data_IF_080152303122
#
_entry.id   IF_080152303122
#
_cell.length_a   1.000
_cell.length_b   1.000
_cell.length_c   1.000
_cell.angle_alpha   90.00
_cell.angle_beta   90.00
_cell.angle_gamma   90.00
#
_symmetry.space_group_name_H-M   'P 1'
#
loop_
_entity.id
_entity.type
_entity.pdbx_description
1 polymer ?
#
# COMPACT_ATOMS: atom_id res chain seq x y z
N UNK A 1 63.57 51.36 6.00
CA UNK A 1 63.19 50.44 6.47
C UNK A 1 61.32 50.72 6.21
N UNK A 2 60.86 50.04 5.18
CA UNK A 2 59.38 49.93 5.18
C UNK A 2 59.22 48.11 4.67
N UNK A 3 58.34 47.72 5.80
CA UNK A 3 58.18 46.20 5.90
C UNK A 3 56.84 46.09 5.80
N UNK A 4 56.76 44.99 3.90
CA UNK A 4 56.00 43.59 3.94
C UNK A 4 54.63 44.21 4.08
N UNK A 5 53.94 44.36 2.68
CA UNK A 5 52.68 43.97 2.90
C UNK A 5 52.32 42.52 2.63
N UNK A 6 51.37 42.14 3.50
CA UNK A 6 51.22 40.36 3.33
C UNK A 6 49.89 40.45 2.48
N UNK A 7 50.06 39.57 0.96
CA UNK A 7 49.29 39.12 0.72
C UNK A 7 48.92 37.43 0.50
N UNK A 8 48.01 37.71 1.71
CA UNK A 8 47.58 36.10 1.87
C UNK A 8 45.81 35.88 1.94
N UNK A 9 45.91 35.36 0.87
CA UNK A 9 44.60 34.16 0.49
C UNK A 9 43.47 34.28 1.38
N UNK A 10 42.51 35.25 0.73
CA UNK A 10 41.18 35.44 1.16
C UNK A 10 40.38 34.13 0.10
N UNK A 11 40.74 33.48 -0.86
CA UNK A 11 39.91 32.87 -1.77
C UNK A 11 39.48 31.83 -1.66
N UNK A 12 40.49 31.19 -0.65
CA UNK A 12 40.21 29.55 -0.12
C UNK A 12 39.03 29.55 0.71
N UNK A 13 39.19 30.00 1.85
CA UNK A 13 37.72 30.23 3.15
C UNK A 13 36.88 30.68 2.38
N UNK A 14 36.33 30.96 1.23
CA UNK A 14 34.98 31.75 0.86
C UNK A 14 34.28 30.66 0.18
N UNK A 15 35.49 29.70 -0.75
CA UNK A 15 34.87 28.74 -1.82
C UNK A 15 34.58 27.26 -0.79
N UNK A 16 35.47 27.40 0.43
CA UNK A 16 35.30 25.99 1.51
C UNK A 16 33.96 26.37 2.34
N UNK A 17 33.57 27.52 2.57
CA UNK A 17 32.08 27.65 3.12
C UNK A 17 31.29 27.51 2.30
N UNK A 18 31.23 28.31 1.15
CA UNK A 18 29.97 27.70 -0.18
C UNK A 18 29.55 26.47 -0.23
N UNK A 19 30.85 25.16 -0.64
CA UNK A 19 30.46 24.13 -0.70
C UNK A 19 29.94 22.90 0.75
N UNK A 20 30.67 23.81 1.72
CA UNK A 20 29.98 23.37 2.77
C UNK A 20 28.61 23.36 3.26
N UNK A 21 27.97 24.75 2.43
CA UNK A 21 26.44 25.39 2.16
C UNK A 21 26.00 24.69 2.00
N UNK A 22 26.06 24.27 0.39
CA UNK A 22 25.28 23.57 -0.79
C UNK A 22 25.43 21.70 0.09
N UNK A 23 26.71 21.56 0.42
CA UNK A 23 26.25 20.21 1.14
C UNK A 23 25.29 19.36 2.19
N UNK A 24 25.26 20.94 3.51
CA UNK A 24 24.20 20.91 4.33
C UNK A 24 22.89 21.19 3.26
N UNK A 25 22.69 21.66 2.72
CA UNK A 25 21.12 21.95 1.69
C UNK A 25 20.98 20.89 1.09
N UNK A 26 21.80 20.35 0.56
CA UNK A 26 21.43 19.01 -0.11
C UNK A 26 20.99 17.89 0.58
N UNK A 27 20.96 17.72 2.25
CA UNK A 27 20.88 16.92 3.06
C UNK A 27 19.32 17.16 3.59
N UNK A 28 18.83 18.64 3.43
CA UNK A 28 17.43 18.92 3.75
C UNK A 28 16.96 18.45 2.77
N UNK A 29 17.07 18.28 1.12
CA UNK A 29 15.95 18.15 -0.03
C UNK A 29 16.48 15.76 0.32
N UNK A 30 14.63 15.59 0.55
CA UNK A 30 14.21 14.48 0.10
C UNK A 30 14.64 14.03 -1.25
N UNK A 31 14.99 12.87 -1.14
CA UNK A 31 15.19 11.95 -2.63
C UNK A 31 14.12 11.02 -2.76
N UNK A 32 13.43 10.67 -3.72
CA UNK A 32 12.97 9.57 -4.75
C UNK A 32 13.74 8.71 -5.57
N UNK A 33 13.40 7.25 -5.36
CA UNK A 33 14.58 6.54 -6.25
C UNK A 33 13.32 5.76 -6.95
N UNK A 34 13.74 5.56 -8.23
CA UNK A 34 12.25 4.62 -8.86
C UNK A 34 13.03 3.76 -8.74
N UNK A 35 12.49 2.18 -8.52
CA UNK A 35 12.91 0.72 -8.46
C UNK A 35 11.84 0.11 -9.96
N UNK A 36 12.85 -0.86 -10.62
CA UNK A 36 12.25 -1.84 -11.38
C UNK A 36 12.26 -3.02 -10.44
N UNK A 37 10.88 -3.70 -10.18
CA UNK A 37 10.96 -4.49 -9.31
C UNK A 37 11.16 -5.40 -9.55
N UNK A 38 10.80 -5.98 -10.79
CA UNK A 38 11.06 -7.58 -11.59
C UNK A 38 11.65 -7.50 -13.02
N UNK A 39 12.45 -8.35 -13.48
CA UNK A 39 13.55 -8.81 -14.23
C UNK A 39 12.83 -8.22 -15.67
N UNK A 40 10.96 -8.13 -15.87
CA UNK A 40 10.42 -7.68 -16.80
C UNK A 40 10.50 -6.69 -17.47
N UNK A 41 9.99 -5.72 -16.43
CA UNK A 41 10.02 -4.20 -16.07
C UNK A 41 11.97 -3.88 -16.78
N UNK A 42 12.74 -4.59 -16.14
CA UNK A 42 14.19 -4.20 -16.26
C UNK A 42 14.67 -4.83 -17.73
N UNK A 43 14.02 -5.58 -18.13
CA UNK A 43 14.11 -6.03 -19.50
C UNK A 43 13.60 -4.80 -20.55
N UNK A 44 12.32 -4.67 -19.98
CA UNK A 44 11.72 -3.36 -21.08
C UNK A 44 12.75 -2.06 -20.97
N UNK A 45 13.24 -1.46 -19.71
CA UNK A 45 13.79 -0.63 -20.06
C UNK A 45 15.33 -0.12 -20.20
N UNK A 46 16.16 -1.68 -20.62
CA UNK A 46 17.22 -2.12 -21.69
C UNK A 46 16.70 -1.96 -23.37
N UNK A 47 15.44 -1.42 -23.19
CA UNK A 47 15.42 -0.86 -24.53
C UNK A 47 15.54 0.75 -24.91
N UNK A 48 15.57 1.11 -24.23
CA UNK A 48 16.32 2.58 -23.98
C UNK A 48 17.96 2.50 -24.05
N UNK A 49 18.08 3.73 -24.77
CA UNK A 49 19.78 3.04 -24.97
C UNK A 49 20.38 3.97 -24.30
N UNK A 50 20.26 5.02 -23.31
CA UNK A 50 20.50 5.91 -22.47
C UNK A 50 19.79 5.43 -20.85
N UNK A 51 19.59 3.92 -20.72
CA UNK A 51 19.52 3.10 -19.96
C UNK A 51 21.46 2.59 -19.77
N UNK A 52 21.35 2.62 -18.70
CA UNK A 52 22.60 2.02 -18.72
C UNK A 52 23.33 0.16 -18.06
N UNK A 53 22.03 -0.23 -18.39
CA UNK A 53 22.28 -1.52 -18.65
C UNK A 53 22.04 -2.19 -19.77
N UNK A 54 22.43 -2.97 -20.71
CA UNK A 54 22.46 -3.38 -21.66
C UNK A 54 21.65 -5.02 -22.19
N UNK A 55 21.98 -5.88 -20.99
CA UNK A 55 21.48 -6.98 -21.17
C UNK A 55 20.43 -7.26 -19.61
N UNK A 56 19.30 -7.67 -20.05
CA UNK A 56 18.40 -8.67 -19.21
C UNK A 56 18.88 -9.37 -18.15
N UNK A 57 20.14 -9.72 -18.58
CA UNK A 57 20.58 -10.77 -17.51
C UNK A 57 21.31 -10.08 -16.12
N UNK A 58 21.52 -8.66 -16.55
CA UNK A 58 21.70 -7.86 -15.20
C UNK A 58 21.00 -7.43 -14.10
N UNK A 59 19.89 -7.69 -14.09
CA UNK A 59 18.67 -7.41 -13.03
C UNK A 59 18.99 -7.88 -12.20
N UNK A 60 20.12 -9.16 -11.65
CA UNK A 60 20.60 -9.38 -10.33
C UNK A 60 21.78 -7.66 -9.81
N UNK A 61 22.46 -7.33 -10.85
CA UNK A 61 23.88 -6.72 -10.72
C UNK A 61 22.91 -4.98 -10.34
N UNK A 62 21.93 -4.82 -11.31
CA UNK A 62 20.97 -3.20 -10.85
C UNK A 62 20.61 -3.40 -9.66
N UNK A 63 20.01 -4.39 -8.82
CA UNK A 63 19.44 -4.69 -7.31
C UNK A 63 20.77 -4.24 -6.46
N UNK A 64 21.72 -4.75 -6.55
CA UNK A 64 23.05 -4.11 -6.23
C UNK A 64 23.54 -3.35 -5.79
N UNK A 65 23.22 -2.64 -7.52
CA UNK A 65 23.97 -1.14 -7.66
C UNK A 65 22.50 -0.15 -7.05
N UNK A 66 21.53 -0.77 -6.65
CA UNK A 66 20.26 0.11 -6.12
C UNK A 66 20.44 -0.22 -4.85
N UNK A 67 20.69 -1.15 -4.14
CA UNK A 67 20.96 -1.24 -2.55
C UNK A 67 22.23 -0.21 -2.48
N UNK A 68 23.48 -0.34 -3.02
CA UNK A 68 24.80 0.47 -3.09
C UNK A 68 24.42 1.94 -3.00
N UNK A 69 23.55 2.33 -4.02
CA UNK A 69 23.21 3.76 -3.52
C UNK A 69 22.16 4.28 -2.95
N UNK A 70 21.27 3.18 -2.48
CA UNK A 70 19.90 3.45 -0.78
C UNK A 70 21.11 3.64 0.09
N UNK A 71 22.22 2.94 0.39
CA UNK A 71 23.27 3.03 1.89
C UNK A 71 24.01 4.08 1.63
N UNK A 72 24.55 4.45 0.60
CA UNK A 72 25.34 5.53 0.29
C UNK A 72 24.69 6.89 0.55
N UNK A 73 23.17 7.02 -0.01
CA UNK A 73 22.25 8.20 0.35
C UNK A 73 21.79 8.15 1.66
N UNK A 74 21.90 7.30 2.66
CA UNK A 74 21.45 7.17 4.03
C UNK A 74 22.49 7.13 4.78
N UNK A 75 23.72 7.18 4.12
CA UNK A 75 24.68 7.69 4.96
C UNK A 75 25.45 9.18 4.78
N UNK A 76 25.03 9.22 3.67
CA UNK A 76 24.94 10.82 3.62
C UNK A 76 23.85 11.48 4.39
N UNK A 77 22.97 10.52 4.94
CA UNK A 77 22.10 11.83 5.97
C UNK A 77 20.96 12.32 5.17
N UNK A 78 20.96 11.45 4.04
CA UNK A 78 19.20 12.00 2.91
C UNK A 78 18.25 11.36 2.81
N UNK A 79 17.28 11.83 3.49
CA UNK A 79 15.62 11.28 3.75
C UNK A 79 15.78 10.75 1.98
N UNK A 80 15.43 8.95 1.91
CA UNK A 80 15.25 8.54 0.67
C UNK A 80 13.77 7.47 0.35
N UNK A 81 12.94 8.10 -0.13
CA UNK A 81 11.64 7.26 -0.54
C UNK A 81 12.01 6.41 -1.59
N UNK A 82 11.46 5.22 -2.00
CA UNK A 82 11.32 4.40 -2.86
C UNK A 82 10.25 4.12 -3.72
N UNK A 83 9.92 4.58 -5.05
CA UNK A 83 8.53 4.01 -5.50
C UNK A 83 8.85 2.92 -6.64
N UNK A 84 8.21 1.99 -7.47
CA UNK A 84 7.82 1.75 -7.98
C UNK A 84 7.66 2.29 -9.56
N UNK A 85 8.88 1.88 -10.40
CA UNK A 85 8.96 1.96 -11.38
C UNK A 85 8.39 1.48 -12.45
N UNK A 86 6.99 1.76 -12.85
CA UNK A 86 6.78 1.22 -14.05
C UNK A 86 6.94 1.62 -15.51
N UNK A 87 7.20 0.76 -16.55
CA UNK A 87 8.17 1.17 -17.44
C UNK A 87 6.49 1.87 -18.80
N UNK A 88 5.78 0.72 -18.44
CA UNK A 88 4.49 1.16 -19.45
C UNK A 88 3.75 2.27 -18.87
N UNK A 89 3.82 2.61 -17.59
CA UNK A 89 3.61 4.36 -17.02
C UNK A 89 4.60 4.84 -17.37
N UNK A 90 5.70 4.82 -17.34
CA UNK A 90 6.74 5.64 -17.72
C UNK A 90 6.58 6.13 -19.27
N UNK A 91 6.30 5.16 -20.16
CA UNK A 91 6.39 5.12 -21.13
C UNK A 91 4.62 5.88 -22.07
N UNK A 92 3.76 5.73 -21.03
CA UNK A 92 2.54 6.93 -21.22
C UNK A 92 2.33 8.42 -20.79
N UNK A 93 3.38 8.51 -20.10
CA UNK A 93 4.10 9.88 -19.11
C UNK A 93 4.85 10.58 -20.12
N UNK A 94 5.34 10.01 -21.06
CA UNK A 94 6.50 10.22 -22.06
C UNK A 94 5.53 10.47 -23.70
N UNK A 95 4.32 10.01 -23.40
CA UNK A 95 3.14 10.03 -24.70
C UNK A 95 2.72 11.44 -24.35
N UNK A 96 1.93 11.66 -23.00
CA UNK A 96 1.10 12.37 -22.61
C UNK A 96 2.14 13.99 -22.60
N UNK A 97 2.88 14.30 -22.23
CA UNK A 97 3.86 14.95 -21.61
C UNK A 97 4.71 15.28 -22.95
N UNK A 98 4.97 14.65 -23.93
CA UNK A 98 6.15 14.87 -25.03
C UNK A 98 7.18 14.59 -24.71
N UNK A 99 7.54 14.17 -24.23
CA UNK A 99 8.97 14.14 -23.33
C UNK A 99 9.69 13.31 -24.35
N UNK A 100 11.00 13.13 -24.96
CA UNK A 100 11.90 12.13 -25.14
C UNK A 100 12.11 10.99 -24.32
N UNK A 101 11.49 9.88 -24.11
CA UNK A 101 11.79 8.73 -23.03
C UNK A 101 13.15 7.88 -22.91
N UNK A 102 14.05 8.62 -24.20
CA UNK A 102 15.83 7.92 -24.21
C UNK A 102 16.74 8.73 -23.50
N UNK A 103 15.98 9.17 -22.28
CA UNK A 103 16.65 10.26 -21.31
C UNK A 103 17.05 9.78 -20.18
N UNK A 104 18.05 10.05 -18.97
CA UNK A 104 18.29 9.63 -17.93
C UNK A 104 17.30 11.26 -17.04
N UNK A 105 17.25 12.32 -17.85
CA UNK A 105 16.14 13.70 -17.25
C UNK A 105 14.64 13.17 -17.17
N UNK A 106 14.40 12.63 -18.72
CA UNK A 106 13.25 12.24 -18.26
C UNK A 106 13.13 11.19 -17.33
N UNK A 107 13.47 10.16 -17.24
CA UNK A 107 13.71 9.16 -16.38
C UNK A 107 13.58 10.10 -15.19
N UNK A 108 14.17 10.39 -14.81
CA UNK A 108 14.15 11.48 -13.38
C UNK A 108 13.16 11.90 -13.10
N UNK A 109 12.32 12.65 -13.95
CA UNK A 109 11.45 13.68 -14.23
C UNK A 109 10.43 12.62 -13.77
N UNK A 110 10.21 11.28 -14.26
CA UNK A 110 8.97 10.83 -14.20
C UNK A 110 9.13 10.26 -12.56
N UNK A 111 10.14 9.63 -12.26
CA UNK A 111 10.24 9.38 -10.77
C UNK A 111 9.98 10.44 -9.70
N UNK A 112 10.13 11.89 -10.17
CA UNK A 112 9.77 13.11 -9.10
C UNK A 112 8.06 12.98 -9.01
N UNK A 113 7.66 12.57 -10.39
CA UNK A 113 6.21 12.76 -10.36
C UNK A 113 5.71 11.35 -9.65
N UNK A 114 6.11 10.32 -9.49
CA UNK A 114 5.42 9.03 -8.63
C UNK A 114 5.75 9.33 -6.74
N UNK A 115 6.38 10.80 -6.70
CA UNK A 115 6.52 11.02 -5.35
C UNK A 115 5.37 12.36 -5.25
N UNK A 116 4.76 12.41 -6.14
CA UNK A 116 3.22 13.28 -5.89
C UNK A 116 2.14 12.31 -5.83
N UNK A 117 2.17 11.32 -7.27
CA UNK A 117 0.93 10.19 -7.26
C UNK A 117 1.18 9.31 -6.19
N UNK A 118 2.45 8.42 -6.70
CA UNK A 118 2.54 7.06 -6.71
C UNK A 118 2.82 6.29 -4.70
N UNK A 119 2.60 5.25 -4.78
CA UNK A 119 3.04 4.26 -3.86
C UNK A 119 4.56 4.42 -3.14
N UNK A 120 4.53 5.16 -2.02
CA UNK A 120 6.09 5.59 -1.79
C UNK A 120 6.49 4.80 -0.66
N UNK A 121 7.47 4.13 -0.50
CA UNK A 121 8.44 3.50 0.75
C UNK A 121 9.21 4.21 1.18
N UNK A 122 9.48 4.64 2.56
CA UNK A 122 10.31 4.83 3.31
C UNK A 122 11.79 4.23 3.14
N UNK A 123 12.84 4.54 2.67
CA UNK A 123 14.21 3.56 3.19
C UNK A 123 14.29 3.94 4.25
N UNK A 124 14.60 2.92 5.28
CA UNK A 124 14.72 2.58 6.51
C UNK A 124 15.79 1.68 7.00
N UNK A 125 16.68 1.42 5.84
CA UNK A 125 18.07 0.90 5.81
C UNK A 125 17.56 -1.12 5.61
N UNK A 126 16.46 -1.27 5.03
CA UNK A 126 15.89 -2.13 4.76
C UNK A 126 17.05 -3.05 3.93
N UNK A 127 17.16 -4.27 3.43
CA UNK A 127 18.02 -4.81 2.33
C UNK A 127 16.93 -4.44 0.79
N UNK A 128 17.60 -4.68 -0.42
CA UNK A 128 16.69 -5.02 -1.06
C UNK A 128 15.41 -5.74 -1.44
N UNK A 129 16.61 -7.21 -1.32
CA UNK A 129 15.56 -7.94 -1.00
C UNK A 129 14.35 -7.90 -0.04
N UNK A 130 14.11 -7.14 1.12
CA UNK A 130 13.21 -6.79 1.95
C UNK A 130 12.42 -5.90 1.28
N UNK A 131 13.28 -5.43 0.58
CA UNK A 131 12.48 -3.43 0.16
C UNK A 131 11.34 -4.08 -0.98
N UNK A 132 11.83 -4.47 -2.07
CA UNK A 132 11.13 -5.12 -3.06
C UNK A 132 9.74 -5.91 -2.30
N UNK A 133 10.02 -6.65 -2.14
CA UNK A 133 8.43 -7.16 -1.39
C UNK A 133 6.94 -6.02 -0.77
N UNK A 134 7.84 -5.57 -0.32
CA UNK A 134 7.15 -4.04 0.41
C UNK A 134 6.35 -3.20 -0.53
N UNK A 135 7.69 -2.52 -1.42
CA UNK A 135 7.17 -2.08 -2.43
C UNK A 135 6.26 -2.21 -3.23
N UNK A 136 5.89 -3.56 -3.82
CA UNK A 136 4.87 -4.58 -4.62
C UNK A 136 3.79 -4.53 -3.93
N UNK A 137 3.85 -4.87 -2.39
CA UNK A 137 2.64 -4.81 -1.86
C UNK A 137 2.11 -3.18 -1.52
N UNK A 138 2.99 -2.15 -1.36
CA UNK A 138 2.17 -0.89 -1.34
C UNK A 138 1.52 -0.47 -2.49
N UNK A 139 2.56 -0.62 -3.76
CA UNK A 139 2.08 -0.57 -4.98
C UNK A 139 0.97 -0.96 -5.21
N UNK A 140 0.54 -2.62 -4.55
CA UNK A 140 -0.79 -3.37 -5.08
C UNK A 140 -2.02 -2.81 -4.09
N UNK A 141 -1.27 -2.05 -3.21
CA UNK A 141 -2.57 -1.68 -2.14
C UNK A 141 -3.23 -0.37 -2.49
N UNK A 142 -2.27 0.91 -3.14
CA UNK A 142 -2.54 1.97 -3.96
C UNK A 142 -3.32 1.67 -4.84
N UNK A 143 -2.78 0.64 -5.81
CA UNK A 143 -3.69 0.22 -7.29
C UNK A 143 -5.36 -0.19 -6.71
N UNK A 144 -5.64 -0.69 -6.06
CA UNK A 144 -6.72 -1.29 -5.20
C UNK A 144 -7.83 -0.23 -4.45
N UNK A 145 -6.87 0.39 -3.92
CA UNK A 145 -7.59 1.91 -3.10
C UNK A 145 -8.37 3.19 -4.41
N UNK A 146 -7.22 3.00 -5.53
CA UNK A 146 -7.57 4.02 -6.23
C UNK A 146 -8.88 3.26 -7.27
N UNK A 147 -8.77 2.36 -7.79
CA UNK A 147 -9.98 1.33 -8.45
C UNK A 147 -11.25 1.33 -7.79
N UNK A 148 -11.07 1.04 -6.12
CA UNK A 148 -12.29 1.13 -5.47
C UNK A 148 -13.19 2.17 -5.14
N UNK A 149 -12.03 3.72 -5.25
CA UNK A 149 -12.55 4.95 -5.19
C UNK A 149 -13.35 5.41 -6.60
N UNK A 150 -12.44 5.15 -8.04
CA UNK A 150 -13.23 5.14 -8.95
C UNK A 150 -14.79 4.75 -9.25
N UNK A 151 -14.47 3.42 -8.38
CA UNK A 151 -16.00 2.41 -8.80
C UNK A 151 -17.06 3.33 -7.59
N UNK A 152 -16.63 4.09 -6.65
CA UNK A 152 -17.57 4.64 -5.65
C UNK A 152 -18.10 6.15 -6.40
N UNK A 153 -17.43 6.59 -7.24
CA UNK A 153 -17.60 7.76 -7.83
C UNK A 153 -18.47 7.30 -8.98
N UNK A 154 -18.38 6.60 -9.86
CA UNK A 154 -18.95 5.82 -10.67
C UNK A 154 -20.48 5.32 -10.47
N UNK A 155 -20.48 4.67 -9.57
CA UNK A 155 -21.94 3.91 -9.17
C UNK A 155 -23.33 5.05 -8.91
N UNK A 156 -23.39 6.29 -8.90
CA UNK A 156 -24.04 7.46 -9.19
C UNK A 156 -25.08 7.45 -7.98
N UNK A 157 -26.18 7.68 -8.60
CA UNK A 157 -27.20 8.13 -6.89
C UNK A 157 -28.16 6.89 -7.50
N UNK A 158 -28.87 6.67 -6.29
CA UNK A 158 -29.88 5.74 -5.88
C UNK A 158 -31.16 6.56 -7.07
N UNK A 159 -32.27 5.71 -7.72
CA UNK A 159 -33.36 5.81 -8.63
C UNK A 159 -34.26 6.45 -7.72
N UNK A 160 -34.39 5.38 -6.25
CA UNK A 160 -35.51 5.51 -5.41
C UNK A 160 -35.67 7.11 -4.87
N UNK A 161 -34.49 6.83 -3.91
CA UNK A 161 -34.37 8.03 -3.13
C UNK A 161 -33.45 9.30 -3.07
N UNK A 162 -32.94 9.22 -4.58
CA UNK A 162 -31.64 10.43 -4.79
C UNK A 162 -30.62 9.97 -4.20
N UNK A 163 -30.01 9.06 -3.47
CA UNK A 163 -28.69 9.29 -2.34
C UNK A 163 -27.55 9.10 -3.15
N UNK A 164 -26.44 9.25 -3.15
CA UNK A 164 -25.43 9.61 -3.65
C UNK A 164 -25.28 8.10 -2.58
N UNK A 165 -25.05 6.57 -3.96
CA UNK A 165 -24.42 5.19 -3.56
C UNK A 165 -23.11 5.39 -2.91
N UNK A 166 -22.20 5.91 -3.82
CA UNK A 166 -20.95 6.05 -3.18
C UNK A 166 -20.84 6.36 -1.52
N UNK A 167 -20.91 7.62 -1.26
CA UNK A 167 -21.11 7.85 -0.11
C UNK A 167 -21.95 7.36 0.84
N UNK A 168 -23.00 6.98 0.72
CA UNK A 168 -23.47 5.83 1.25
C UNK A 168 -22.78 4.43 1.70
N UNK A 169 -22.83 3.96 0.82
CA UNK A 169 -22.11 2.49 0.81
C UNK A 169 -20.41 2.92 1.59
N UNK A 170 -19.93 4.12 1.71
CA UNK A 170 -18.74 4.74 2.69
C UNK A 170 -19.23 4.65 4.00
N UNK A 171 -19.90 5.29 4.27
CA UNK A 171 -20.41 5.72 5.55
C UNK A 171 -20.84 4.39 6.36
N UNK A 172 -21.80 3.04 5.72
CA UNK A 172 -21.99 2.44 5.93
C UNK A 172 -20.88 0.93 6.10
N UNK A 173 -19.81 1.09 5.17
CA UNK A 173 -19.04 0.78 5.56
C UNK A 173 -17.77 1.02 6.84
N UNK A 174 -17.92 2.29 7.25
CA UNK A 174 -17.08 2.47 8.00
C UNK A 174 -18.25 2.37 9.84
N UNK A 175 -19.26 2.41 9.47
CA UNK A 175 -20.15 1.86 10.68
C UNK A 175 -19.73 0.31 10.79
N UNK A 176 -20.04 -0.35 10.17
CA UNK A 176 -19.65 -1.57 9.69
C UNK A 176 -18.22 -2.24 10.43
N UNK A 177 -17.35 -1.71 9.87
CA UNK A 177 -15.87 -2.12 10.52
C UNK A 177 -15.70 -1.63 12.46
N UNK A 178 -16.77 -0.65 12.47
CA UNK A 178 -16.69 -0.13 14.12
C UNK A 178 -17.62 -1.48 14.92
N UNK A 179 -17.92 -2.16 14.02
CA UNK A 179 -19.25 -3.19 14.56
C UNK A 179 -18.81 -4.67 14.41
N UNK A 180 -17.44 -4.57 13.73
CA UNK A 180 -16.88 -5.71 12.81
C UNK A 180 -15.53 -5.56 14.48
N UNK A 181 -14.91 -4.68 14.57
CA UNK A 181 -13.81 -4.25 15.29
C UNK A 181 -14.02 -4.67 17.13
N UNK A 182 -15.48 -3.82 17.07
CA UNK A 182 -15.91 -4.09 18.85
C UNK A 182 -16.45 -6.03 18.92
N UNK A 183 -17.32 -6.49 18.03
CA UNK A 183 -17.84 -7.77 18.06
C UNK A 183 -16.46 -8.99 18.14
N UNK A 184 -15.21 -8.68 17.88
CA UNK A 184 -14.05 -9.11 17.65
C UNK A 184 -13.33 -9.30 19.04
N UNK A 185 -13.91 -8.16 19.77
CA UNK A 185 -13.50 -8.35 21.29
C UNK A 185 -12.01 -8.06 21.56
N UNK A 186 -11.27 -8.24 22.75
CA UNK A 186 -10.00 -8.05 22.64
C UNK A 186 -8.94 -8.65 21.88
N UNK A 187 -7.80 -7.95 21.67
CA UNK A 187 -7.01 -8.94 21.29
C UNK A 187 -6.04 -8.02 19.88
N UNK A 188 -5.30 -9.20 19.53
CA UNK A 188 -4.54 -8.53 17.87
C UNK A 188 -5.94 -8.95 16.21
N UNK A 189 -6.15 -7.87 15.74
CA UNK A 189 -7.01 -8.49 14.89
C UNK A 189 -6.30 -7.97 13.96
N UNK A 190 -6.95 -9.59 12.76
CA UNK A 190 -6.34 -9.62 11.64
C UNK A 190 -7.35 -9.60 10.76
N UNK A 191 -8.11 -8.58 9.89
CA UNK A 191 -9.18 -8.67 8.92
C UNK A 191 -8.63 -8.81 7.36
N UNK A 192 -8.93 -9.36 6.57
CA UNK A 192 -9.03 -9.64 5.48
C UNK A 192 -10.45 -9.50 4.51
N UNK A 193 -10.95 -8.50 3.86
CA UNK A 193 -12.02 -7.73 2.74
C UNK A 193 -11.72 -8.49 1.01
N UNK A 194 -12.17 -9.30 0.84
CA UNK A 194 -11.84 -9.69 -0.80
C UNK A 194 -13.29 -9.62 -1.47
N UNK A 195 -13.08 -8.54 -2.41
CA UNK A 195 -14.01 -8.68 -3.52
C UNK A 195 -14.08 -9.05 -4.86
N UNK A 196 -14.21 -9.62 -5.30
CA UNK A 196 -14.28 -9.74 -6.72
C UNK A 196 -15.17 -9.03 -7.63
N UNK A 197 -14.06 -7.85 -8.34
CA UNK A 197 -14.99 -7.25 -9.94
C UNK A 197 -14.75 -7.97 -10.97
N UNK A 198 -15.76 -7.34 -12.16
CA UNK A 198 -15.48 -7.77 -13.47
C UNK A 198 -14.17 -7.40 -14.05
N UNK A 199 -12.94 -6.31 -13.29
CA UNK A 199 -12.18 -6.01 -13.71
C UNK A 199 -11.01 -7.14 -12.80
N UNK A 200 -10.90 -6.80 -11.81
CA UNK A 200 -10.01 -7.52 -10.97
C UNK A 200 -10.53 -7.94 -9.09
N UNK A 201 -9.59 -8.49 -8.69
CA UNK A 201 -9.96 -9.01 -7.59
C UNK A 201 -9.42 -7.78 -6.45
N UNK A 202 -10.42 -7.55 -5.13
CA UNK A 202 -10.16 -6.46 -4.37
C UNK A 202 -9.36 -6.48 -3.41
N UNK A 203 -8.77 -6.37 -2.34
CA UNK A 203 -8.04 -6.94 -1.10
C UNK A 203 -7.63 -6.15 -0.40
N UNK A 204 -8.08 -5.98 1.19
CA UNK A 204 -7.64 -5.22 1.92
C UNK A 204 -7.43 -5.96 2.90
N UNK A 205 -6.32 -5.63 3.76
CA UNK A 205 -5.91 -6.16 5.27
C UNK A 205 -6.12 -5.30 6.03
N UNK A 206 -6.34 -5.30 7.23
CA UNK A 206 -6.56 -4.15 8.52
C UNK A 206 -6.26 -4.93 9.63
N UNK A 207 -5.20 -4.14 10.53
CA UNK A 207 -4.65 -4.74 11.35
C UNK A 207 -5.55 -3.77 12.92
N UNK A 208 -5.69 -4.25 13.51
CA UNK A 208 -6.29 -3.80 14.48
C UNK A 208 -6.49 -4.37 15.98
N UNK A 209 -6.12 -3.43 17.27
CA UNK A 209 -5.39 -3.86 17.98
C UNK A 209 -6.09 -3.52 19.25
N UNK A 210 -6.81 -4.27 19.98
CA UNK A 210 -7.92 -3.87 21.24
C UNK A 210 -7.76 -4.52 22.44
N UNK A 211 -7.85 -3.35 23.25
CA UNK A 211 -6.68 -3.88 25.09
C UNK A 211 -8.52 -4.74 25.68
N UNK A 212 -7.95 -5.33 26.51
CA UNK A 212 -8.77 -6.00 27.54
C UNK A 212 -8.82 -4.92 28.35
N UNK A 213 -9.00 -3.82 28.50
CA UNK A 213 -8.95 -2.56 29.29
C UNK A 213 -10.18 -1.73 29.11
N UNK A 214 -10.23 -1.09 29.43
CA UNK A 214 -11.21 -0.17 29.02
C UNK A 214 -12.41 -0.20 28.02
N UNK A 215 -13.77 -0.71 27.56
CA UNK A 215 -14.15 -0.84 26.57
C UNK A 215 -14.43 0.63 26.22
N UNK A 216 -13.85 1.43 26.69
CA UNK A 216 -14.51 2.98 25.75
C UNK A 216 -12.66 3.50 24.75
N UNK A 217 -11.87 2.60 24.92
CA UNK A 217 -11.11 2.78 24.24
C UNK A 217 -10.63 3.01 22.96
N UNK A 218 -10.76 3.54 21.99
CA UNK A 218 -10.88 3.32 20.69
C UNK A 218 -9.62 2.05 20.08
N UNK A 219 -10.28 1.41 19.06
CA UNK A 219 -9.00 0.35 18.63
C UNK A 219 -8.02 1.09 17.63
N UNK A 220 -6.27 0.54 18.57
CA UNK A 220 -5.55 1.16 17.70
C UNK A 220 -5.22 0.24 16.60
N UNK A 221 -5.65 1.08 14.93
CA UNK A 221 -5.32 0.80 13.83
C UNK A 221 -4.49 1.65 13.14
N UNK A 222 -3.27 1.27 12.43
CA UNK A 222 -1.90 1.96 11.96
C UNK A 222 -2.00 2.41 10.56
N UNK A 223 -1.47 3.53 10.45
CA UNK A 223 -1.42 4.20 8.89
C UNK A 223 -2.87 4.17 8.53
N UNK A 224 -2.80 4.12 7.26
CA UNK A 224 -3.91 4.27 5.94
C UNK A 224 -4.93 2.69 6.18
N UNK A 225 -4.31 1.74 6.76
CA UNK A 225 -5.25 0.31 6.71
C UNK A 225 -6.94 0.67 7.18
N UNK A 226 -6.91 1.47 7.84
CA UNK A 226 -8.77 2.07 8.14
C UNK A 226 -9.37 2.10 7.33
N UNK A 227 -8.82 2.78 6.39
CA UNK A 227 -9.53 3.92 5.23
C UNK A 227 -9.58 3.22 4.27
N UNK A 228 -8.22 2.19 3.35
CA UNK A 228 -8.08 1.46 2.81
C UNK A 228 -9.22 0.37 3.14
N UNK A 229 -9.37 -0.05 3.92
CA UNK A 229 -10.15 -1.61 4.60
C UNK A 229 -11.42 -0.91 4.18
N UNK A 230 -12.27 0.27 4.67
CA UNK A 230 -13.46 1.07 4.49
C UNK A 230 -13.46 1.18 2.27
N UNK A 231 -12.47 1.70 2.24
CA UNK A 231 -13.11 1.90 0.88
C UNK A 231 -13.25 0.52 0.24
N UNK A 232 -12.74 -0.25 -0.01
CA UNK A 232 -12.59 -1.55 -0.48
C UNK A 232 -14.34 -2.08 -0.23
N UNK A 233 -14.61 -1.98 1.54
CA UNK A 233 -15.54 -2.57 1.86
C UNK A 233 -16.74 -1.75 1.19
N UNK A 234 -16.79 -0.65 1.13
CA UNK A 234 -17.66 0.09 0.51
C UNK A 234 -18.13 0.37 -1.06
N UNK A 235 -16.61 -0.21 -1.71
CA UNK A 235 -17.00 -0.94 -3.42
C UNK A 235 -17.63 -1.90 -3.42
N UNK A 236 -17.65 -2.59 -2.27
CA UNK A 236 -18.33 -4.57 -2.74
C UNK A 236 -19.75 -4.02 -1.70
N UNK A 237 -20.20 -3.01 -0.85
CA UNK A 237 -21.51 -3.12 -1.05
C UNK A 237 -22.25 -2.29 -1.92
N UNK A 238 -21.42 -1.11 -2.61
CA UNK A 238 -21.86 -0.42 -3.85
C UNK A 238 -21.99 -1.18 -4.54
N UNK A 239 -21.29 -1.98 -5.37
CA UNK A 239 -21.66 -2.83 -6.34
C UNK A 239 -22.91 -4.05 -5.63
N UNK A 240 -23.04 -4.68 -4.76
CA UNK A 240 -23.75 -5.63 -4.09
C UNK A 240 -23.34 -7.25 -5.10
N UNK A 241 -22.38 -6.80 -5.65
CA UNK A 241 -21.58 -8.93 -6.18
C UNK A 241 -21.64 -9.65 -4.79
N UNK A 242 -20.62 -10.76 -4.98
CA UNK A 242 -20.42 -11.56 -3.75
C UNK A 242 -18.93 -10.72 -3.53
N UNK A 243 -18.54 -11.25 -2.47
CA UNK A 243 -17.52 -10.96 -1.43
C UNK A 243 -17.68 -11.69 -0.55
N UNK A 244 -16.08 -11.59 0.65
CA UNK A 244 -15.83 -11.88 1.81
C UNK A 244 -15.40 -11.39 2.65
N UNK A 245 -15.39 -11.51 3.97
CA UNK A 245 -14.77 -10.58 4.89
C UNK A 245 -14.48 -11.85 5.66
N UNK A 246 -12.96 -12.34 6.59
CA UNK A 246 -12.59 -12.98 7.71
C UNK A 246 -11.67 -11.89 8.92
N UNK A 247 -11.69 -12.49 9.96
CA UNK A 247 -11.10 -11.65 11.00
C UNK A 247 -10.59 -12.93 11.64
N UNK A 248 -9.13 -12.76 11.81
CA UNK A 248 -8.58 -13.77 12.75
C UNK A 248 -8.24 -12.86 13.95
N UNK A 249 -8.37 -13.27 15.26
CA UNK A 249 -7.76 -12.41 16.77
C UNK A 249 -7.22 -13.58 17.20
N UNK A 250 -6.19 -13.30 17.86
CA UNK A 250 -5.27 -13.76 18.33
C UNK A 250 -5.23 -13.09 19.73
N UNK A 251 -4.69 -13.75 20.68
CA UNK A 251 -4.34 -12.71 22.40
C UNK A 251 -3.39 -14.08 22.66
N UNK A 252 -3.11 -13.75 24.09
CA UNK A 252 -2.35 -14.20 25.50
C UNK A 252 -3.12 -15.07 25.89
N UNK A 253 -2.83 -16.78 26.15
CA UNK A 253 -3.54 -17.63 26.67
C UNK A 253 -4.42 -17.97 26.19
N UNK A 254 -5.05 -17.38 24.96
CA UNK A 254 -6.37 -17.63 23.94
C UNK A 254 -5.98 -18.76 22.85
N UNK A 255 -6.94 -19.23 22.10
CA UNK A 255 -6.67 -19.73 21.26
C UNK A 255 -7.23 -19.06 20.10
N UNK A 256 -6.60 -18.73 18.90
CA UNK A 256 -7.11 -18.30 17.90
C UNK A 256 -8.34 -18.43 17.37
N UNK A 257 -9.32 -17.23 17.27
CA UNK A 257 -10.74 -17.31 16.88
C UNK A 257 -10.96 -16.74 15.73
N UNK A 258 -11.46 -17.04 14.59
CA UNK A 258 -11.65 -16.76 13.14
C UNK A 258 -13.48 -16.41 13.07
N UNK A 259 -13.48 -15.51 12.36
CA UNK A 259 -15.46 -15.29 12.32
C UNK A 259 -15.38 -15.14 10.86
N UNK A 260 -15.71 -15.25 9.96
CA UNK A 260 -16.27 -14.91 8.63
C UNK A 260 -17.53 -14.44 8.28
N UNK A 261 -18.34 -13.68 7.38
CA UNK A 261 -18.91 -12.91 6.71
C UNK A 261 -19.07 -13.34 5.13
N UNK A 262 -20.25 -13.12 4.52
CA UNK A 262 -20.44 -13.13 2.87
C UNK A 262 -21.31 -12.15 3.28
N UNK A 263 -20.64 -11.20 1.54
CA UNK A 263 -21.31 -9.98 1.28
C UNK A 263 -21.75 -10.52 0.01
N UNK A 264 -23.14 -9.98 0.13
CA UNK A 264 -24.47 -10.16 -1.69
C UNK A 264 -25.19 -9.48 -1.27
N UNK A 265 -25.23 -8.66 -2.13
CA UNK A 265 -26.85 -7.86 -2.45
C UNK A 265 -26.56 -7.29 -1.38
N UNK A 266 -25.36 -6.17 -1.62
CA UNK A 266 -24.89 -5.33 -0.42
C UNK A 266 -24.80 -5.48 0.73
N UNK A 267 -25.08 -6.67 1.42
CA UNK A 267 -25.05 -7.04 2.23
C UNK A 267 -23.90 -7.90 3.16
N UNK A 268 -23.91 -7.75 4.41
CA UNK A 268 -22.61 -8.46 4.98
C UNK A 268 -23.36 -9.53 6.24
N UNK A 269 -23.77 -10.91 5.53
CA UNK A 269 -24.13 -11.92 5.98
C UNK A 269 -23.51 -12.52 6.82
N UNK A 270 -23.44 -12.50 8.60
CA UNK A 270 -22.73 -13.75 9.30
C UNK A 270 -22.59 -14.98 8.59
N UNK A 271 -21.52 -15.77 8.58
CA UNK A 271 -21.70 -17.15 8.58
C UNK A 271 -21.56 -17.99 9.50
N UNK A 272 -21.73 -19.25 9.52
CA UNK A 272 -21.98 -20.10 10.24
C UNK A 272 -20.41 -21.34 10.73
N UNK A 273 -20.74 -21.42 11.99
CA UNK A 273 -19.03 -22.30 12.73
C UNK A 273 -18.16 -23.18 11.17
N UNK A 274 -19.40 -23.61 10.66
CA UNK A 274 -19.14 -24.72 9.68
C UNK A 274 -18.90 -24.08 8.52
N UNK A 275 -19.62 -23.10 7.81
CA UNK A 275 -19.43 -22.25 6.75
C UNK A 275 -17.44 -21.70 6.94
N UNK A 276 -17.57 -20.98 8.17
CA UNK A 276 -16.24 -20.56 8.45
C UNK A 276 -14.85 -21.34 8.55
N UNK A 277 -14.82 -22.76 8.75
CA UNK A 277 -14.62 -23.79 8.92
C UNK A 277 -14.27 -24.31 7.12
N UNK A 278 -14.70 -24.61 6.85
CA UNK A 278 -14.80 -25.18 5.22
C UNK A 278 -14.21 -23.73 4.31
N UNK A 279 -14.14 -22.75 4.66
CA UNK A 279 -13.59 -21.42 4.08
C UNK A 279 -12.32 -21.55 4.87
N UNK A 280 -11.65 -21.86 5.58
CA UNK A 280 -10.20 -22.19 5.86
C UNK A 280 -9.69 -23.31 5.58
N UNK A 281 -10.83 -24.29 5.25
CA UNK A 281 -9.97 -25.53 5.31
C UNK A 281 -9.66 -26.05 3.50
N UNK A 282 -10.01 -24.50 2.90
CA UNK A 282 -10.21 -24.91 1.51
C UNK A 282 -9.02 -23.93 0.95
N UNK A 283 -8.26 -24.84 0.40
CA UNK A 283 -6.76 -23.76 -0.31
C UNK A 283 -7.79 -22.38 -1.46
N UNK A 284 -7.11 -21.31 -1.42
CA UNK A 284 -7.75 -19.82 -1.78
C UNK A 284 -7.29 -20.17 -3.48
N UNK A 285 -6.42 -20.48 -3.79
CA UNK A 285 -5.98 -20.61 -5.33
C UNK A 285 -6.55 -21.95 -6.22
N UNK A 286 -6.20 -23.65 -5.60
CA UNK A 286 -6.98 -24.61 -5.97
C UNK A 286 -8.35 -25.52 -5.76
N UNK A 287 -8.99 -24.32 -4.61
CA UNK A 287 -10.24 -24.80 -4.01
C UNK A 287 -10.10 -26.74 -3.65
N UNK A 288 -8.63 -26.68 -3.38
CA UNK A 288 -8.68 -28.37 -2.80
C UNK A 288 -8.92 -28.06 -0.84
N UNK A 289 -8.96 -29.48 -0.48
CA UNK A 289 -9.48 -29.55 0.89
C UNK A 289 -7.61 -29.22 1.18
N UNK A 290 -7.54 -28.38 2.65
CA UNK A 290 -6.31 -27.75 3.60
C UNK A 290 -6.81 -28.36 4.95
N UNK A 291 -5.92 -29.25 5.81
CA UNK A 291 -6.11 -29.77 6.82
C UNK A 291 -6.32 -28.15 7.79
N UNK A 292 -7.20 -28.63 8.59
CA UNK A 292 -7.38 -27.75 9.36
C UNK A 292 -6.28 -27.55 10.58
N UNK A 293 -6.03 -25.73 11.18
CA UNK A 293 -4.94 -25.14 11.56
C UNK A 293 -5.53 -25.72 13.07
N UNK A 294 -4.29 -26.28 13.89
CA UNK A 294 -4.08 -26.60 15.43
C UNK A 294 -4.57 -25.76 16.27
N UNK A 295 -5.40 -25.18 17.22
CA UNK A 295 -5.46 -24.16 18.14
C UNK A 295 -5.79 -23.01 17.68
N UNK A 296 -6.84 -23.01 16.33
CA UNK A 296 -7.79 -22.66 16.03
C UNK A 296 -9.30 -22.60 16.24
N UNK A 297 -10.10 -21.93 16.66
CA UNK A 297 -11.37 -21.80 16.89
C UNK A 297 -12.60 -20.77 16.10
N UNK A 298 -12.94 -21.90 15.52
CA UNK A 298 -13.96 -21.81 14.34
C UNK A 298 -15.54 -21.13 14.82
N UNK A 299 -15.37 -19.91 14.90
CA UNK A 299 -16.48 -19.14 15.65
C UNK A 299 -17.83 -18.72 14.28
N UNK A 300 -18.76 -18.51 14.59
CA UNK A 300 -19.95 -17.77 13.39
C UNK A 300 -19.85 -16.10 13.28
N UNK A 301 -19.70 -15.82 12.47
CA UNK A 301 -19.86 -14.33 12.35
C UNK A 301 -20.99 -13.95 13.29
N UNK A 302 -21.46 -12.53 13.83
CA UNK A 302 -21.57 -11.85 14.00
C UNK A 302 -22.84 -10.35 13.05
N UNK A 303 -23.59 -10.28 13.86
CA UNK A 303 -24.30 -8.95 12.85
C UNK A 303 -23.57 -8.14 13.23
N UNK A 304 -23.39 -7.56 11.83
CA UNK A 304 -22.51 -5.68 11.42
C UNK A 304 -23.07 -4.66 10.82
N UNK A 305 -24.40 -5.71 10.02
CA UNK A 305 -25.14 -4.64 9.48
C UNK A 305 -25.86 -3.85 9.99
N UNK A 306 -26.66 -2.54 10.34
CA UNK A 306 -27.48 -1.86 10.39
C UNK A 306 -28.64 -2.66 10.13
N UNK A 307 -29.65 -2.63 10.74
CA UNK A 307 -31.06 -3.06 10.17
C UNK A 307 -31.32 -2.10 9.06
N UNK A 308 -31.18 -2.04 8.03
CA UNK A 308 -31.63 -0.94 7.03
C UNK A 308 -33.07 -0.42 7.47
N UNK A 309 -32.92 1.41 6.76
CA UNK A 309 -34.42 1.46 7.13
C UNK A 309 -35.25 1.01 6.00
N UNK A 310 -36.55 0.50 6.79
CA UNK A 310 -37.87 0.18 6.08
C UNK A 310 -38.23 0.07 4.60
N UNK A 311 -38.33 -1.10 4.03
CA UNK A 311 -38.45 -0.84 2.24
C UNK A 311 -40.10 0.13 2.61
#
# INVERSE_FOLDING_TARGET
>A
MPRKNDTGTTTGTHRTRTTHRRRLLRREVPGTVGLLADAGDFAAMCGYRSFAFDHPADYADYLHDVDGLLRSLAAQGIHTSVALFDPEEYAEFCGETGLDPDTAGTRARFTAELAGSGALLPYAGQTIDELVPLLVDEAVRQATWEYATGVLAEVGQCADCGEDIGHASFDRAADALKRLVAGAGPGHHHFVCSIPTEAQQLVAVLHADTTDGDPDTPPRIEGREGLDFVTVLAAGLALGGPGGLVVRTTGEGRRDRVHGWRLDRGRLTALSAAAVFNAYCTDADTGDPVAPESGVEYCPGYEVDAPGPHH
#
